data_IF_926375855335
#
_entry.id   IF_926375855335
#
_cell.length_a   1.000
_cell.length_b   1.000
_cell.length_c   1.000
_cell.angle_alpha   90.00
_cell.angle_beta   90.00
_cell.angle_gamma   90.00
#
_symmetry.space_group_name_H-M   'P 1'
#
loop_
_entity.id
_entity.type
_entity.pdbx_description
1 polymer ?
#
# COMPACT_ATOMS: atom_id res chain seq x y z
N UNK A 1 33.23 1.45 -8.79
CA UNK A 1 33.44 0.40 -8.91
C UNK A 1 31.79 -0.21 -9.47
N UNK A 2 30.72 -0.13 -8.31
CA UNK A 2 29.61 -0.51 -8.25
C UNK A 2 28.48 -0.07 -9.36
N UNK A 3 28.42 1.04 -9.91
CA UNK A 3 27.44 1.38 -11.26
C UNK A 3 28.88 0.83 -12.06
N UNK A 4 29.40 0.18 -12.48
CA UNK A 4 29.94 -0.65 -13.73
C UNK A 4 29.51 -2.16 -13.46
N UNK A 5 29.43 -2.85 -12.58
CA UNK A 5 28.66 -3.98 -12.03
C UNK A 5 27.36 -3.69 -11.91
N UNK A 6 26.52 -2.63 -11.81
CA UNK A 6 25.36 -2.96 -12.23
C UNK A 6 24.92 -2.62 -13.01
N UNK A 7 25.89 -1.67 -14.59
CA UNK A 7 25.34 -2.31 -15.55
C UNK A 7 25.70 -3.35 -16.27
N UNK A 8 26.62 -4.40 -16.16
CA UNK A 8 26.97 -5.37 -16.21
C UNK A 8 25.71 -6.26 -15.83
N UNK A 9 25.06 -5.99 -14.50
CA UNK A 9 23.92 -6.93 -14.96
C UNK A 9 22.71 -6.57 -15.60
N UNK A 10 22.71 -5.50 -15.40
CA UNK A 10 21.29 -4.90 -16.25
C UNK A 10 21.74 -5.58 -17.86
N UNK A 11 22.95 -5.66 -18.06
CA UNK A 11 23.26 -5.93 -19.44
C UNK A 11 23.01 -7.50 -19.58
N UNK A 12 23.26 -8.59 -18.74
CA UNK A 12 22.79 -9.61 -18.47
C UNK A 12 21.96 -10.17 -18.46
N UNK A 13 20.58 -9.15 -18.51
CA UNK A 13 19.15 -9.62 -18.49
C UNK A 13 19.20 -9.22 -20.08
N UNK A 14 19.20 -8.20 -20.47
CA UNK A 14 19.51 -7.93 -21.93
C UNK A 14 19.38 -8.83 -23.26
N UNK A 15 21.28 -8.92 -23.03
CA UNK A 15 21.92 -9.67 -23.41
C UNK A 15 22.71 -10.60 -22.78
N UNK A 16 23.51 -11.45 -23.59
CA UNK A 16 24.77 -11.96 -23.17
C UNK A 16 25.89 -11.36 -23.09
N UNK A 17 27.05 -10.94 -21.69
CA UNK A 17 28.12 -10.44 -21.99
C UNK A 17 28.97 -10.69 -23.16
N UNK A 18 29.97 -9.57 -23.27
CA UNK A 18 30.60 -9.75 -24.06
C UNK A 18 31.70 -10.46 -23.44
N UNK A 19 33.04 -10.99 -24.24
CA UNK A 19 34.19 -11.40 -23.86
C UNK A 19 34.84 -10.44 -23.18
N UNK A 20 34.91 -8.96 -22.81
CA UNK A 20 35.78 -8.10 -22.72
C UNK A 20 34.64 -7.40 -21.36
N UNK A 21 33.69 -7.47 -21.11
CA UNK A 21 32.64 -7.71 -20.55
C UNK A 21 32.68 -8.86 -19.23
N UNK A 22 33.52 -9.99 -19.26
CA UNK A 22 33.70 -11.25 -18.85
C UNK A 22 34.46 -11.00 -17.91
N UNK A 23 35.40 -10.63 -18.58
CA UNK A 23 36.89 -10.49 -18.34
C UNK A 23 36.67 -9.29 -16.91
N UNK A 24 36.11 -7.76 -17.41
CA UNK A 24 35.68 -7.40 -16.11
C UNK A 24 35.17 -7.72 -14.91
N UNK A 25 33.87 -8.66 -15.30
CA UNK A 25 33.19 -9.27 -14.26
C UNK A 25 34.30 -10.16 -13.15
N UNK A 26 34.97 -11.17 -13.91
CA UNK A 26 35.86 -11.65 -13.24
C UNK A 26 36.97 -11.06 -12.44
N UNK A 27 37.42 -10.22 -13.25
CA UNK A 27 38.35 -9.07 -12.18
C UNK A 27 37.59 -8.75 -10.68
N UNK A 28 36.16 -8.69 -11.16
CA UNK A 28 35.42 -7.87 -9.84
C UNK A 28 34.99 -8.85 -8.58
N UNK A 29 34.50 -10.42 -9.05
CA UNK A 29 34.18 -11.39 -8.28
C UNK A 29 35.48 -12.04 -7.66
N UNK A 30 36.94 -11.60 -8.37
CA UNK A 30 38.42 -11.94 -7.69
C UNK A 30 38.41 -11.30 -6.26
N UNK A 31 38.36 -10.01 -6.79
CA UNK A 31 38.31 -8.89 -5.42
C UNK A 31 36.97 -9.28 -4.49
N UNK A 32 35.77 -9.75 -4.77
CA UNK A 32 34.41 -9.51 -3.92
C UNK A 32 34.17 -11.29 -4.43
N UNK A 33 35.00 -12.41 -3.21
CA UNK A 33 34.44 -13.58 -3.64
C UNK A 33 32.75 -13.44 -3.16
N UNK A 34 32.81 -13.02 -1.94
CA UNK A 34 31.08 -13.16 -1.60
C UNK A 34 30.27 -12.43 -2.65
N UNK A 35 30.24 -11.92 -3.32
CA UNK A 35 29.42 -11.42 -4.29
C UNK A 35 29.10 -12.27 -5.66
N UNK A 36 29.78 -12.91 -5.82
CA UNK A 36 29.77 -14.57 -6.66
C UNK A 36 28.87 -15.16 -6.40
N UNK A 37 28.21 -15.80 -5.43
CA UNK A 37 26.97 -16.68 -5.51
C UNK A 37 25.45 -15.52 -5.71
N UNK A 38 25.68 -14.55 -5.45
CA UNK A 38 24.41 -13.81 -5.87
C UNK A 38 24.71 -13.15 -7.49
N UNK A 39 25.41 -13.43 -7.58
CA UNK A 39 26.34 -12.95 -9.21
C UNK A 39 25.39 -13.99 -10.33
N UNK A 40 25.65 -15.41 -9.60
CA UNK A 40 25.63 -16.63 -10.38
C UNK A 40 24.45 -17.04 -10.16
N UNK A 41 23.52 -16.95 -9.26
CA UNK A 41 21.90 -16.81 -9.34
C UNK A 41 21.28 -16.23 -10.19
N UNK A 42 21.66 -14.81 -10.27
CA UNK A 42 20.84 -13.67 -11.01
C UNK A 42 21.34 -14.02 -12.58
N UNK A 43 22.63 -14.57 -12.89
CA UNK A 43 23.03 -15.51 -14.38
C UNK A 43 22.09 -16.23 -14.87
N UNK A 44 22.12 -17.52 -13.67
CA UNK A 44 21.19 -18.49 -13.98
C UNK A 44 19.33 -18.28 -14.47
N UNK A 45 19.29 -16.72 -13.66
CA UNK A 45 17.47 -16.41 -13.77
C UNK A 45 17.97 -16.09 -15.38
N UNK A 46 18.71 -15.26 -15.49
CA UNK A 46 18.73 -14.13 -17.06
C UNK A 46 18.46 -15.50 -18.21
N UNK A 47 19.28 -16.69 -17.38
CA UNK A 47 19.46 -17.74 -18.54
C UNK A 47 18.11 -18.81 -18.96
N UNK A 48 17.84 -18.62 -17.75
CA UNK A 48 16.12 -19.46 -18.11
C UNK A 48 15.26 -18.45 -18.73
N UNK A 49 15.05 -16.82 -18.10
CA UNK A 49 14.09 -16.23 -18.97
C UNK A 49 14.72 -16.26 -20.84
N UNK A 50 15.26 -16.15 -20.44
CA UNK A 50 16.07 -16.78 -22.40
C UNK A 50 15.56 -17.89 -22.64
N UNK A 51 15.68 -18.65 -22.41
CA UNK A 51 15.27 -19.96 -22.66
C UNK A 51 13.71 -20.75 -22.55
N UNK A 52 13.09 -19.40 -22.26
CA UNK A 52 11.41 -19.88 -22.33
C UNK A 52 11.21 -19.67 -24.08
N UNK A 53 10.21 -20.46 -23.99
CA UNK A 53 9.37 -20.37 -25.29
C UNK A 53 8.88 -19.17 -25.67
N UNK A 54 8.99 -18.60 -26.75
CA UNK A 54 8.26 -17.05 -27.21
C UNK A 54 6.50 -17.72 -26.69
N UNK A 55 6.33 -16.45 -26.11
CA UNK A 55 4.36 -16.53 -25.99
C UNK A 55 3.95 -16.18 -26.88
N UNK A 56 3.10 -17.06 -27.45
CA UNK A 56 2.48 -16.78 -28.67
C UNK A 56 1.30 -15.43 -27.98
N UNK A 57 0.75 -14.39 -28.60
CA UNK A 57 -0.32 -14.24 -27.80
C UNK A 57 -1.43 -14.46 -28.25
N UNK A 58 -2.30 -14.74 -27.05
CA UNK A 58 -3.69 -15.05 -27.50
C UNK A 58 -4.40 -14.86 -29.27
N UNK A 59 -4.81 -15.63 -29.58
CA UNK A 59 -5.76 -14.87 -30.68
C UNK A 59 -7.29 -14.05 -30.30
N UNK A 60 -6.81 -12.68 -30.94
CA UNK A 60 -7.42 -11.14 -30.67
C UNK A 60 -7.40 -10.71 -29.64
N UNK A 61 -5.82 -11.10 -28.68
CA UNK A 61 -5.10 -9.78 -27.80
C UNK A 61 -5.05 -8.81 -28.08
N UNK A 62 -4.98 -7.97 -29.27
CA UNK A 62 -4.65 -6.74 -29.64
C UNK A 62 -6.22 -6.42 -29.74
N UNK A 63 -7.18 -7.17 -30.40
CA UNK A 63 -8.49 -6.68 -30.24
C UNK A 63 -9.02 -6.30 -29.27
N UNK A 64 -8.86 -6.82 -27.78
CA UNK A 64 -9.38 -6.80 -26.52
C UNK A 64 -8.25 -6.01 -25.80
N UNK A 65 -7.29 -5.47 -26.10
CA UNK A 65 -6.54 -4.14 -25.48
C UNK A 65 -6.89 -2.97 -26.07
N UNK A 66 -6.96 -3.00 -27.76
CA UNK A 66 -7.80 -1.83 -28.14
C UNK A 66 -9.55 -1.53 -27.52
N UNK A 67 -10.05 -2.27 -27.84
CA UNK A 67 -11.28 -2.41 -26.81
C UNK A 67 -10.90 -1.84 -25.15
N UNK A 68 -10.46 -2.35 -24.63
CA UNK A 68 -9.91 -1.83 -23.13
C UNK A 68 -9.36 -0.50 -23.20
N UNK A 69 -8.42 0.00 -24.36
CA UNK A 69 -7.81 1.13 -24.06
C UNK A 69 -8.62 2.19 -24.37
N UNK A 70 -9.75 1.59 -25.17
CA UNK A 70 -10.76 3.06 -25.75
C UNK A 70 -11.95 2.87 -24.50
N UNK A 71 -12.02 2.09 -23.96
CA UNK A 71 -12.89 2.31 -22.64
C UNK A 71 -12.63 3.00 -21.91
N UNK A 72 -11.42 2.80 -21.27
CA UNK A 72 -10.44 3.57 -20.42
C UNK A 72 -10.81 5.31 -20.96
N UNK A 73 -10.22 5.59 -22.13
CA UNK A 73 -10.80 7.11 -22.89
C UNK A 73 -12.28 7.58 -22.32
N UNK A 74 -12.85 6.84 -22.61
CA UNK A 74 -14.77 7.30 -22.17
C UNK A 74 -15.20 7.42 -21.11
N UNK A 75 -13.99 6.65 -19.65
CA UNK A 75 -14.40 6.83 -18.50
C UNK A 75 -13.43 8.20 -18.20
N UNK A 76 -12.33 8.50 -18.35
CA UNK A 76 -11.73 10.09 -17.71
C UNK A 76 -12.89 10.73 -18.27
N UNK A 77 -13.76 10.83 -19.46
CA UNK A 77 -14.73 12.60 -19.46
C UNK A 77 -15.74 12.12 -18.70
N UNK A 78 -16.16 10.73 -17.91
CA UNK A 78 -17.59 11.04 -17.59
C UNK A 78 -17.04 11.37 -16.14
N UNK A 79 -16.09 11.12 -15.43
CA UNK A 79 -15.57 11.36 -13.94
C UNK A 79 -15.11 12.50 -13.27
N UNK A 80 -14.99 13.37 -14.21
CA UNK A 80 -14.51 14.74 -14.37
C UNK A 80 -15.50 15.73 -14.11
N UNK A 81 -16.90 15.19 -14.30
CA UNK A 81 -17.87 16.21 -14.16
C UNK A 81 -18.94 15.87 -12.36
N UNK A 82 -18.56 14.99 -11.84
CA UNK A 82 -19.02 14.79 -10.79
C UNK A 82 -18.80 15.04 -9.23
N UNK A 83 -18.05 16.29 -9.58
CA UNK A 83 -16.87 16.92 -8.00
C UNK A 83 -17.11 18.26 -8.52
N UNK A 84 -17.64 19.22 -7.78
CA UNK A 84 -17.55 20.35 -7.24
C UNK A 84 -19.87 20.83 -6.92
N UNK A 85 -20.17 20.12 -6.63
CA UNK A 85 -21.68 20.85 -6.30
C UNK A 85 -21.33 20.92 -4.45
N UNK A 86 -20.58 21.89 -4.72
CA UNK A 86 -20.64 22.75 -3.03
C UNK A 86 -21.71 22.93 -2.44
N UNK A 87 -22.08 21.99 -0.97
CA UNK A 87 -23.26 22.03 -0.24
C UNK A 87 -23.03 23.45 -0.01
N UNK A 88 -24.06 24.25 0.34
CA UNK A 88 -24.15 25.75 0.86
C UNK A 88 -24.40 25.55 2.63
N UNK A 89 -24.83 24.38 2.63
CA UNK A 89 -25.64 23.75 3.91
C UNK A 89 -24.51 23.19 4.94
N UNK A 90 -23.45 23.37 4.53
CA UNK A 90 -22.64 22.47 5.10
C UNK A 90 -21.46 23.63 5.61
N UNK A 91 -21.59 24.72 4.80
CA UNK A 91 -20.85 26.11 4.80
C UNK A 91 -21.18 26.97 5.97
N UNK A 92 -22.60 26.72 5.94
CA UNK A 92 -23.58 27.07 7.09
C UNK A 92 -23.52 26.38 8.47
N UNK A 93 -23.48 25.09 8.47
CA UNK A 93 -23.29 24.60 9.72
C UNK A 93 -22.06 24.68 10.59
N UNK A 94 -20.68 25.26 9.55
CA UNK A 94 -19.54 25.80 9.79
C UNK A 94 -19.06 27.25 10.84
N UNK A 95 -20.41 27.92 10.00
CA UNK A 95 -19.93 29.08 10.85
C UNK A 95 -20.33 29.13 12.60
N UNK A 96 -21.75 28.35 12.41
CA UNK A 96 -22.15 28.06 13.96
C UNK A 96 -20.90 27.59 15.43
N UNK A 97 -20.08 26.56 14.45
CA UNK A 97 -18.73 25.90 15.05
C UNK A 97 -17.95 26.90 15.77
N UNK A 98 -17.63 27.53 14.54
CA UNK A 98 -16.36 28.61 15.12
C UNK A 98 -16.55 29.36 16.33
N UNK A 99 -17.45 29.65 16.80
CA UNK A 99 -17.95 30.68 17.17
C UNK A 99 -18.21 30.08 19.21
N UNK A 100 -18.11 28.65 18.75
CA UNK A 100 -18.19 27.66 20.07
C UNK A 100 -16.80 27.31 20.08
N UNK A 101 -15.93 26.95 19.32
CA UNK A 101 -14.65 26.74 19.52
C UNK A 101 -14.01 28.29 19.79
N UNK A 102 -14.00 29.54 19.47
CA UNK A 102 -12.79 30.22 19.90
C UNK A 102 -14.12 30.47 21.43
N UNK A 103 -14.90 30.42 22.20
CA UNK A 103 -15.54 30.15 22.95
C UNK A 103 -14.63 29.40 24.23
N UNK A 104 -14.63 28.06 24.10
CA UNK A 104 -13.73 26.95 24.66
C UNK A 104 -12.27 27.66 25.19
N UNK A 105 -11.95 28.06 23.67
CA UNK A 105 -10.40 28.46 23.56
C UNK A 105 -9.92 29.75 24.55
N UNK A 106 -11.01 30.43 24.62
CA UNK A 106 -10.76 31.67 25.68
C UNK A 106 -11.14 31.10 26.79
N UNK A 107 -12.13 30.18 27.20
CA UNK A 107 -12.49 29.86 28.60
C UNK A 107 -11.23 29.21 28.78
N UNK A 108 -10.74 28.70 28.21
CA UNK A 108 -9.22 27.29 28.39
C UNK A 108 -7.77 28.02 28.83
N UNK A 109 -8.15 29.44 28.46
CA UNK A 109 -6.76 30.62 28.25
C UNK A 109 -6.73 31.08 29.90
N UNK A 110 -8.14 31.70 29.90
CA UNK A 110 -8.46 31.96 31.22
C UNK A 110 -8.44 31.51 32.11
N UNK A 111 -8.76 30.32 32.69
CA UNK A 111 -8.59 28.76 33.78
C UNK A 111 -6.76 28.98 33.47
N UNK A 112 -5.80 28.92 32.66
CA UNK A 112 -4.64 28.67 32.60
C UNK A 112 -4.03 29.76 33.44
N UNK A 113 -4.67 30.75 32.68
CA UNK A 113 -3.78 32.00 33.46
C UNK A 113 -4.32 32.19 34.94
N UNK A 114 -5.48 31.69 35.63
CA UNK A 114 -5.68 31.87 36.66
C UNK A 114 -5.35 30.91 37.94
N UNK A 115 -4.88 29.80 37.19
CA UNK A 115 -4.07 28.65 38.15
C UNK A 115 -2.52 28.70 38.07
N UNK A 116 -2.00 29.81 38.92
CA UNK A 116 -1.19 29.83 40.06
C UNK A 116 -0.97 28.56 40.89
N UNK A 117 -0.86 27.54 40.69
CA UNK A 117 -1.10 26.04 41.39
C UNK A 117 -0.06 26.39 42.64
N UNK A 118 -0.31 26.66 44.07
CA UNK A 118 -0.26 25.95 45.44
C UNK A 118 0.13 24.96 45.51
N UNK A 119 1.41 24.80 46.02
CA UNK A 119 2.43 23.48 46.05
C UNK A 119 1.87 22.81 47.36
N UNK A 120 0.46 21.67 47.07
CA UNK A 120 0.63 20.77 47.65
C UNK A 120 -0.78 19.51 47.65
N UNK A 121 -0.69 19.47 46.44
CA UNK A 121 -2.29 18.29 46.53
C UNK A 121 -1.88 17.41 44.79
N UNK A 122 -1.23 16.31 45.30
CA UNK A 122 -1.18 15.61 44.17
C UNK A 122 -0.91 13.90 45.01
N UNK A 123 -1.51 13.76 45.33
CA UNK A 123 -1.70 12.00 45.99
C UNK A 123 -3.15 11.41 45.49
N UNK A 124 -4.16 12.19 44.43
CA UNK A 124 -5.39 11.72 44.39
C UNK A 124 -5.24 10.74 42.35
N UNK A 125 -4.73 11.26 42.27
CA UNK A 125 -4.82 10.96 40.20
C UNK A 125 -4.01 9.57 40.05
N UNK A 126 -3.05 9.33 40.73
CA UNK A 126 -2.00 8.31 40.66
C UNK A 126 -3.10 7.03 40.67
N UNK A 127 -3.71 6.78 41.46
CA UNK A 127 -4.58 5.57 41.64
C UNK A 127 -5.67 5.22 40.58
N UNK A 128 -6.16 5.83 39.62
CA UNK A 128 -6.85 5.93 38.77
C UNK A 128 -6.55 5.31 37.66
N UNK A 129 -5.37 5.65 37.28
CA UNK A 129 -4.61 4.84 36.19
C UNK A 129 -4.36 3.44 36.38
N UNK A 130 -4.21 3.16 37.13
CA UNK A 130 -3.69 1.28 37.37
C UNK A 130 -4.54 0.70 37.46
N UNK A 131 -5.96 1.21 37.76
CA UNK A 131 -7.34 0.53 37.75
C UNK A 131 -7.69 0.16 36.04
N UNK A 132 -7.16 1.23 35.11
CA UNK A 132 -7.97 0.77 34.12
C UNK A 132 -7.14 0.15 32.80
N UNK A 133 -6.03 0.06 32.91
CA UNK A 133 -4.82 -0.48 32.62
C UNK A 133 -5.45 -1.96 32.65
N UNK A 134 -5.75 -2.48 33.89
CA UNK A 134 -6.32 -4.08 34.38
C UNK A 134 -7.47 -4.47 33.48
N UNK A 135 -8.16 -3.83 33.04
CA UNK A 135 -9.11 -4.06 32.12
C UNK A 135 -9.27 -3.96 30.93
N UNK A 136 -8.34 -3.64 30.00
CA UNK A 136 -8.17 -4.48 28.76
C UNK A 136 -7.77 -5.84 28.84
N UNK A 137 -8.65 -6.82 29.15
CA UNK A 137 -8.71 -8.08 28.59
C UNK A 137 -8.63 -8.86 27.35
N UNK A 138 -7.96 -9.82 27.56
CA UNK A 138 -7.60 -10.42 26.23
C UNK A 138 -8.63 -10.99 25.46
N UNK A 139 -9.62 -11.02 25.80
CA UNK A 139 -10.51 -11.37 25.44
C UNK A 139 -11.33 -10.24 23.90
N UNK A 140 -10.93 -8.75 23.96
CA UNK A 140 -11.19 -8.21 23.64
C UNK A 140 -10.00 -8.10 22.20
N UNK A 141 -9.47 -8.55 21.88
CA UNK A 141 -8.44 -8.85 20.96
C UNK A 141 -9.16 -10.37 20.00
N UNK A 142 -10.13 -11.02 20.47
CA UNK A 142 -10.72 -12.01 20.45
C UNK A 142 -11.69 -11.46 19.32
N UNK A 143 -12.51 -10.20 19.46
CA UNK A 143 -13.38 -9.78 18.35
C UNK A 143 -12.64 -9.32 17.22
N UNK A 144 -11.37 -9.12 17.16
CA UNK A 144 -10.65 -9.07 15.96
C UNK A 144 -10.53 -10.24 15.17
N UNK A 145 -10.40 -11.74 15.58
CA UNK A 145 -10.28 -12.88 14.85
C UNK A 145 -11.30 -12.93 13.87
N UNK A 146 -12.72 -12.45 14.64
CA UNK A 146 -13.99 -12.77 13.64
C UNK A 146 -13.68 -11.97 11.87
N UNK A 147 -13.16 -10.44 11.86
CA UNK A 147 -12.86 -9.78 10.74
C UNK A 147 -11.82 -10.85 9.89
N UNK A 148 -11.14 -11.08 11.30
CA UNK A 148 -9.84 -11.99 10.12
C UNK A 148 -10.47 -13.34 9.45
N UNK A 149 -11.74 -14.16 10.36
CA UNK A 149 -12.48 -14.99 9.41
C UNK A 149 -13.42 -15.11 8.66
N UNK A 150 -13.88 -13.50 8.94
CA UNK A 150 -14.94 -13.24 7.71
C UNK A 150 -14.07 -12.89 5.93
N UNK A 151 -12.73 -12.28 5.95
CA UNK A 151 -11.55 -12.52 4.94
C UNK A 151 -11.06 -13.79 4.61
N UNK A 152 -11.16 -14.96 5.23
CA UNK A 152 -10.84 -16.44 4.48
C UNK A 152 -12.07 -17.09 4.42
N UNK A 153 -13.28 -16.63 4.44
CA UNK A 153 -14.69 -17.25 4.11
C UNK A 153 -14.75 -16.13 2.65
N UNK A 154 -14.10 -16.31 1.76
CA UNK A 154 -14.71 -15.80 0.38
C UNK A 154 -14.73 -17.69 -0.26
N UNK A 155 -15.32 -18.30 0.26
CA UNK A 155 -16.46 -19.15 -0.65
C UNK A 155 -16.65 -18.37 -1.99
N UNK A 156 -16.26 -18.81 -3.54
CA UNK A 156 -16.38 -18.53 -4.35
C UNK A 156 -18.10 -18.79 -4.56
N UNK A 157 -19.11 -17.96 -4.97
CA UNK A 157 -20.57 -18.54 -4.54
C UNK A 157 -20.83 -19.68 -6.12
N UNK A 158 -21.24 -20.89 -5.87
CA UNK A 158 -21.17 -21.98 -6.83
C UNK A 158 -22.22 -21.13 -7.78
N UNK A 159 -21.04 -21.61 -9.26
CA UNK A 159 -22.10 -20.76 -10.38
C UNK A 159 -23.47 -21.14 -10.71
N UNK A 160 -24.34 -20.26 -10.74
CA UNK A 160 -25.60 -20.65 -10.92
C UNK A 160 -26.46 -21.27 -12.06
N UNK A 161 -26.44 -22.73 -11.59
CA UNK A 161 -26.40 -23.92 -13.57
C UNK A 161 -27.78 -22.93 -13.96
N UNK A 162 -29.13 -22.74 -13.34
CA UNK A 162 -30.03 -22.25 -13.72
C UNK A 162 -30.05 -21.25 -14.47
N UNK A 163 -29.16 -20.36 -14.19
CA UNK A 163 -28.73 -18.77 -14.64
C UNK A 163 -28.09 -19.13 -16.39
N UNK A 164 -27.19 -19.69 -15.80
CA UNK A 164 -26.43 -20.24 -17.22
C UNK A 164 -27.35 -21.30 -18.06
N UNK A 165 -28.75 -21.99 -17.56
CA UNK A 165 -29.37 -22.73 -18.94
C UNK A 165 -30.30 -21.87 -19.09
N UNK A 166 -30.80 -20.53 -19.03
CA UNK A 166 -31.48 -19.87 -19.42
C UNK A 166 -30.85 -18.84 -21.05
N UNK A 167 -29.26 -18.99 -20.39
CA UNK A 167 -28.26 -18.11 -21.85
C UNK A 167 -27.98 -19.05 -22.65
N UNK A 168 -28.27 -20.14 -23.10
CA UNK A 168 -28.40 -20.79 -24.06
C UNK A 168 -29.73 -20.91 -24.99
#
# INVERSE_FOLDING_TARGET
MEERIQRLREAVWQRELTPEENVELDLYLQANPRARPDWEFEYQLASAFRSMPPLEPRKGFTERVVASATEIQTQDTTRRLKGFAIDFDLIRAWRLGFGLALLIIGIGLFLWFGHRPTPGGYNGAIAVVCETAKRISIDTLADYDVILKLGSVRTLPEPDYELLQLLQ
#
